data_IF_717337162413
#
_entry.id   IF_717337162413
#
_cell.length_a   1.000
_cell.length_b   1.000
_cell.length_c   1.000
_cell.angle_alpha   90.00
_cell.angle_beta   90.00
_cell.angle_gamma   90.00
#
_symmetry.space_group_name_H-M   'P 1'
#
loop_
_entity.id
_entity.type
_entity.pdbx_description
1 polymer ?
#
# COMPACT_ATOMS: atom_id res chain seq x y z
N UNK A 1 -4.36 25.12 -13.78
CA UNK A 1 -3.99 24.78 -12.06
C UNK A 1 -4.92 23.94 -11.30
N UNK A 2 -6.35 23.50 -12.09
CA UNK A 2 -6.90 21.80 -11.42
C UNK A 2 -5.67 20.48 -11.09
N UNK A 3 -4.94 20.18 -12.11
CA UNK A 3 -3.97 18.94 -12.17
C UNK A 3 -3.10 19.10 -11.12
N UNK A 4 -2.49 20.50 -11.20
CA UNK A 4 -1.65 20.29 -10.21
C UNK A 4 -2.04 20.32 -8.46
N UNK A 5 -3.26 21.06 -8.39
CA UNK A 5 -4.05 21.04 -6.54
C UNK A 5 -3.85 19.48 -6.96
N UNK A 6 -4.71 18.70 -7.58
CA UNK A 6 -5.36 17.84 -7.49
C UNK A 6 -3.90 16.53 -7.23
N UNK A 7 -2.80 16.75 -8.23
CA UNK A 7 -1.63 16.00 -7.98
C UNK A 7 -0.93 16.65 -6.34
N UNK A 8 -1.04 17.56 -5.70
CA UNK A 8 -0.29 18.18 -4.76
C UNK A 8 -1.31 16.80 -3.43
N UNK A 9 -2.28 16.96 -3.48
CA UNK A 9 -3.26 16.40 -2.50
C UNK A 9 -2.93 14.56 -2.54
N UNK A 10 -2.88 14.26 -3.73
CA UNK A 10 -2.68 12.86 -3.86
C UNK A 10 -1.09 12.20 -3.26
N UNK A 11 0.16 13.29 -3.95
CA UNK A 11 1.87 13.02 -3.53
C UNK A 11 1.84 13.23 -1.84
N UNK A 12 0.47 14.40 -1.60
CA UNK A 12 0.92 14.53 0.24
C UNK A 12 0.29 13.00 0.96
N UNK A 13 -0.64 12.64 0.76
CA UNK A 13 -0.86 11.28 0.97
C UNK A 13 -0.85 10.14 1.01
N UNK A 14 0.35 10.19 -0.27
CA UNK A 14 1.11 9.22 -0.88
C UNK A 14 2.70 9.21 0.52
N UNK A 15 2.88 9.91 0.58
CA UNK A 15 4.71 10.23 0.89
C UNK A 15 3.64 10.39 2.81
N UNK A 16 2.99 10.57 3.09
CA UNK A 16 2.41 10.04 4.66
C UNK A 16 2.46 8.95 5.19
N UNK A 17 1.45 7.96 3.65
CA UNK A 17 1.35 6.58 4.16
C UNK A 17 2.52 5.73 3.82
N UNK A 18 3.70 5.98 2.92
CA UNK A 18 4.62 5.34 3.08
C UNK A 18 6.05 5.19 3.56
N UNK A 19 5.77 6.88 4.44
CA UNK A 19 6.45 6.70 5.38
C UNK A 19 5.97 6.24 6.71
N UNK A 20 4.88 5.85 6.72
CA UNK A 20 4.11 4.87 8.06
C UNK A 20 4.06 3.52 7.99
N UNK A 21 4.47 3.18 6.54
CA UNK A 21 4.48 1.87 6.36
C UNK A 21 6.42 1.24 6.84
N UNK A 22 6.88 2.24 6.27
CA UNK A 22 8.69 2.00 6.10
C UNK A 22 8.86 1.98 7.50
N UNK A 23 8.55 3.15 8.64
CA UNK A 23 8.50 3.00 10.01
C UNK A 23 8.13 1.43 10.57
N UNK A 24 7.25 1.47 10.64
CA UNK A 24 6.28 0.04 10.94
C UNK A 24 6.91 -1.37 10.63
N UNK A 25 7.12 -1.60 9.21
CA UNK A 25 7.93 -2.23 8.75
C UNK A 25 9.29 -2.16 9.46
N UNK A 26 10.20 -1.19 9.79
CA UNK A 26 11.51 -1.77 10.33
C UNK A 26 11.22 -1.88 11.99
N UNK A 27 10.14 -1.57 12.56
CA UNK A 27 10.15 -1.50 13.99
C UNK A 27 9.67 -3.05 13.95
N UNK A 28 8.66 -3.50 13.37
CA UNK A 28 8.01 -4.65 13.18
C UNK A 28 8.84 -6.34 13.38
N UNK A 29 9.60 -6.06 12.16
CA UNK A 29 10.80 -7.11 11.40
C UNK A 29 11.80 -6.66 11.37
N UNK A 30 12.43 -6.03 12.40
CA UNK A 30 14.04 -5.50 12.52
C UNK A 30 15.34 -6.27 11.86
N UNK A 31 15.04 -7.55 11.97
CA UNK A 31 16.10 -9.39 11.50
C UNK A 31 15.54 -9.34 9.99
N UNK A 32 14.47 -9.21 9.73
CA UNK A 32 14.18 -9.26 7.88
C UNK A 32 13.57 -7.62 7.23
N UNK A 33 13.90 -6.75 7.38
CA UNK A 33 13.45 -5.60 7.58
C UNK A 33 13.52 -5.08 5.88
N UNK A 34 15.00 -5.49 5.61
CA UNK A 34 15.83 -5.44 3.91
C UNK A 34 14.84 -6.65 3.17
N UNK A 35 13.97 -7.07 3.39
CA UNK A 35 13.40 -8.30 2.98
C UNK A 35 12.08 -8.07 2.87
N UNK A 36 11.35 -7.33 4.05
CA UNK A 36 9.76 -7.07 3.60
C UNK A 36 9.59 -5.52 2.97
N UNK A 37 10.86 -4.76 3.07
CA UNK A 37 10.90 -3.32 1.85
C UNK A 37 10.93 -3.92 1.08
N UNK A 38 11.86 -4.85 0.70
CA UNK A 38 11.54 -5.08 -0.82
C UNK A 38 11.33 -5.88 -1.47
N UNK A 39 10.03 -6.60 -1.04
CA UNK A 39 8.84 -7.18 -1.46
C UNK A 39 7.74 -6.07 -1.53
N UNK A 40 7.87 -5.23 -0.34
CA UNK A 40 6.84 -3.61 -0.77
C UNK A 40 7.05 -3.09 -2.31
N UNK A 41 8.02 -2.85 -2.50
CA UNK A 41 8.95 -2.24 -3.50
C UNK A 41 8.29 -3.21 -4.95
N UNK A 42 8.56 -4.67 -4.93
CA UNK A 42 8.11 -5.33 -5.72
C UNK A 42 6.70 -5.49 -6.24
N UNK A 43 6.02 -5.58 -5.43
CA UNK A 43 4.55 -5.50 -5.11
C UNK A 43 4.10 -4.57 -5.45
N UNK A 44 4.21 -2.96 -5.16
CA UNK A 44 4.00 -2.22 -5.82
C UNK A 44 4.47 -1.99 -7.72
N UNK A 45 5.67 -2.75 -7.71
CA UNK A 45 6.01 -2.01 -9.55
C UNK A 45 5.51 -3.25 -10.23
N UNK A 46 5.21 -4.42 -9.87
CA UNK A 46 4.54 -5.51 -10.33
C UNK A 46 2.53 -4.75 -10.72
N UNK A 47 2.22 -4.52 -9.41
CA UNK A 47 0.64 -4.01 -9.82
C UNK A 47 1.08 -2.78 -10.79
N UNK A 48 2.05 -1.98 -11.08
CA UNK A 48 1.99 -0.87 -11.61
C UNK A 48 2.67 -1.33 -12.92
N UNK A 49 3.28 -2.40 -13.54
CA UNK A 49 3.06 -3.06 -14.37
C UNK A 49 1.77 -3.90 -15.15
N UNK A 50 1.40 -4.41 -14.57
CA UNK A 50 0.33 -5.09 -14.76
C UNK A 50 -0.92 -4.18 -14.94
N UNK A 51 -1.07 -3.09 -14.38
CA UNK A 51 -1.82 -2.55 -14.60
C UNK A 51 -2.49 -1.81 -15.75
N UNK A 52 -1.42 -1.61 -17.09
CA UNK A 52 -1.66 -1.11 -18.06
C UNK A 52 -2.25 -2.27 -18.96
N UNK A 53 -1.86 -3.31 -18.54
CA UNK A 53 -2.31 -4.56 -19.67
C UNK A 53 -3.62 -5.11 -19.96
N UNK A 54 -4.36 -4.23 -18.89
CA UNK A 54 -6.12 -4.11 -18.73
C UNK A 54 -6.56 -2.69 -19.06
N UNK A 55 -5.57 -1.57 -18.65
CA UNK A 55 -6.24 -0.61 -18.38
C UNK A 55 -6.50 -0.64 -19.72
N UNK A 56 -6.17 0.02 -21.33
CA UNK A 56 -6.45 0.24 -22.26
C UNK A 56 -7.96 -0.31 -22.59
N UNK A 57 -8.53 -1.77 -22.75
CA UNK A 57 -9.58 -2.45 -22.33
C UNK A 57 -10.99 -1.81 -21.31
N UNK A 58 -10.21 -1.26 -19.80
CA UNK A 58 -10.99 -0.92 -19.25
C UNK A 58 -11.60 0.58 -19.92
N UNK A 59 -10.65 1.65 -19.96
CA UNK A 59 -10.79 2.84 -20.46
C UNK A 59 -11.41 2.63 -22.09
N UNK A 60 -11.45 1.68 -23.31
CA UNK A 60 -12.10 1.61 -24.10
C UNK A 60 -13.57 1.56 -24.15
N UNK A 61 -14.02 0.24 -23.28
CA UNK A 61 -15.47 0.10 -23.26
C UNK A 61 -16.11 0.64 -21.58
N UNK A 62 -15.65 1.54 -20.90
CA UNK A 62 -16.44 2.14 -20.45
C UNK A 62 -15.83 3.83 -20.05
N UNK A 63 -15.22 4.44 -20.93
CA UNK A 63 -14.82 6.09 -21.35
C UNK A 63 -14.05 6.29 -19.92
N UNK A 64 -13.43 7.20 -20.44
CA UNK A 64 -12.67 8.24 -19.16
C UNK A 64 -13.46 8.81 -18.10
N UNK A 65 -14.36 9.16 -17.66
CA UNK A 65 -14.84 9.58 -16.23
C UNK A 65 -15.36 8.31 -15.60
N UNK A 66 -16.10 6.98 -15.98
CA UNK A 66 -15.93 6.09 -15.24
C UNK A 66 -15.28 5.33 -15.05
N UNK A 67 -14.29 4.80 -16.05
CA UNK A 67 -13.20 4.06 -15.72
C UNK A 67 -12.35 4.53 -14.38
N UNK A 68 -12.31 6.09 -14.39
CA UNK A 68 -11.42 6.85 -13.30
C UNK A 68 -12.24 6.94 -11.90
N UNK A 69 -13.68 6.66 -11.83
CA UNK A 69 -13.97 6.66 -10.56
C UNK A 69 -14.27 5.53 -10.32
N UNK A 70 -14.56 4.61 -11.08
CA UNK A 70 -14.22 3.11 -10.69
C UNK A 70 -12.73 2.52 -9.57
N UNK A 71 -11.80 3.17 -10.73
CA UNK A 71 -10.52 3.42 -10.13
C UNK A 71 -10.11 3.98 -8.40
N UNK A 72 -10.87 4.82 -8.76
CA UNK A 72 -11.28 5.62 -6.84
C UNK A 72 -12.41 4.91 -6.19
N UNK A 73 -13.05 4.21 -6.49
CA UNK A 73 -13.95 3.31 -5.40
C UNK A 73 -12.69 2.41 -5.27
N UNK A 74 -12.18 1.56 -5.64
CA UNK A 74 -11.23 0.51 -5.55
C UNK A 74 -10.06 1.41 -4.66
N UNK A 75 -9.64 2.40 -4.96
CA UNK A 75 -9.08 3.10 -3.63
C UNK A 75 -9.43 3.21 -2.37
N UNK A 76 -10.84 3.95 -2.67
CA UNK A 76 -11.31 4.07 -0.87
C UNK A 76 -11.93 3.07 -0.47
N UNK A 77 -12.20 1.74 -1.16
CA UNK A 77 -11.84 0.17 -0.46
C UNK A 77 -10.75 -0.02 0.07
N UNK A 78 -9.89 0.63 -0.17
CA UNK A 78 -8.72 0.30 -0.01
C UNK A 78 -8.22 1.17 1.13
N UNK A 79 -8.53 2.00 1.30
CA UNK A 79 -8.71 3.31 2.69
C UNK A 79 -8.69 2.44 4.35
N UNK A 80 -9.56 1.88 4.41
CA UNK A 80 -9.47 0.83 5.76
C UNK A 80 -8.26 0.19 6.07
N UNK A 81 -7.74 -0.33 4.81
CA UNK A 81 -6.67 -1.17 5.11
C UNK A 81 -5.40 -1.36 6.51
N UNK A 82 -5.05 -0.25 5.84
CA UNK A 82 -3.99 0.06 6.62
C UNK A 82 -4.88 0.16 8.52
N UNK A 83 -5.61 0.96 8.27
CA UNK A 83 -6.14 1.09 10.02
C UNK A 83 -6.72 -0.38 10.51
N UNK A 84 -6.77 -1.01 9.87
CA UNK A 84 -7.24 -2.49 10.31
C UNK A 84 -6.14 -3.33 10.65
N UNK A 85 -5.01 -3.31 9.56
CA UNK A 85 -3.68 -3.81 10.20
C UNK A 85 -3.14 -3.00 11.29
N UNK A 86 -3.27 -1.80 11.22
CA UNK A 86 -2.97 -0.95 12.77
C UNK A 86 -3.96 -1.83 14.11
N UNK A 87 -4.90 -2.07 13.96
CA UNK A 87 -5.85 -2.58 14.84
C UNK A 87 -5.74 -4.04 15.01
N UNK A 88 -5.25 -4.86 14.44
CA UNK A 88 -4.96 -6.38 14.25
C UNK A 88 -3.63 -6.93 14.21
N UNK A 89 -2.89 -5.73 13.80
CA UNK A 89 -1.21 -6.07 13.98
C UNK A 89 -0.46 -6.30 15.64
N UNK A 90 -1.43 -6.04 16.49
CA UNK A 90 -1.52 -6.82 17.82
C UNK A 90 -1.42 -8.00 18.21
N UNK A 91 -2.56 -8.31 17.25
CA UNK A 91 -3.29 -9.79 17.19
C UNK A 91 -2.12 -10.73 16.08
N UNK A 92 -1.84 -10.32 15.15
CA UNK A 92 -0.89 -11.12 14.51
C UNK A 92 0.39 -10.95 14.99
N UNK A 93 1.03 -10.24 15.50
CA UNK A 93 2.08 -10.01 16.31
C UNK A 93 2.03 -11.30 17.80
N UNK A 94 1.23 -11.47 17.83
CA UNK A 94 0.53 -12.29 19.13
C UNK A 94 0.52 -13.92 19.00
N UNK A 95 0.00 -14.00 17.40
CA UNK A 95 0.18 -15.61 16.95
C UNK A 95 1.46 -15.74 16.18
N UNK A 96 2.02 -15.27 15.58
CA UNK A 96 3.58 -15.51 14.74
C UNK A 96 4.61 -16.07 15.59
N UNK A 97 5.34 -16.93 15.46
CA UNK A 97 6.37 -17.63 16.19
C UNK A 97 8.05 -16.77 15.73
N UNK A 98 7.86 -15.52 14.95
CA UNK A 98 9.13 -15.03 14.44
C UNK A 98 8.78 -13.53 15.30
N UNK A 99 7.57 -12.85 16.02
CA UNK A 99 7.74 -11.89 16.67
C UNK A 99 8.08 -12.40 17.71
N UNK A 100 9.42 -11.54 18.18
CA UNK A 100 10.17 -11.91 19.68
C UNK A 100 9.80 -12.35 20.67
N UNK A 101 9.92 -14.17 20.34
CA UNK A 101 10.24 -14.28 21.40
C UNK A 101 11.83 -14.05 22.50
N UNK A 102 11.81 -13.66 23.47
CA UNK A 102 13.01 -13.18 24.34
C UNK A 102 13.70 -14.55 24.37
N UNK A 103 14.41 -14.84 23.49
CA UNK A 103 15.48 -15.90 23.52
C UNK A 103 16.55 -15.45 22.22
N UNK A 104 17.21 -14.60 22.50
CA UNK A 104 18.75 -14.32 21.91
C UNK A 104 19.80 -13.73 22.65
N UNK A 105 20.59 -14.28 23.51
CA UNK A 105 21.07 -13.89 24.44
C UNK A 105 22.75 -13.39 23.39
#
# INVERSE_FOLDING_TARGET
>A
MGPVMGGGIILFGLIVCYNGIFAFTIDAYRTFAASAMACNGVVRSTVGSVFPLFGLQMYENLGIPWATSMLAFICLAFVPMPIVLFKYGLQIRAKSKFAWSENYK
#
